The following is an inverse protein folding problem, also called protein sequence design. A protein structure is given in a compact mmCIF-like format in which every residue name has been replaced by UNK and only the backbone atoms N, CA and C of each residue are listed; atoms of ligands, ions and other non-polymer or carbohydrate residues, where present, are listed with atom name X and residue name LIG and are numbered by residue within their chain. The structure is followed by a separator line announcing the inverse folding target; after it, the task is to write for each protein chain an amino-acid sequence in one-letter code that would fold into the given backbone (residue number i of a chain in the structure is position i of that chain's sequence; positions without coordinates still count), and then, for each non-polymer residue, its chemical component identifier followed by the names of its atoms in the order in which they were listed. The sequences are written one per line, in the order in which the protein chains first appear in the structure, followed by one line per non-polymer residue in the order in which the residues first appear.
data_IF_795451133137
#
_entry.id   IF_795451133137
#
_cell.length_a   1.000
_cell.length_b   1.000
_cell.length_c   1.000
_cell.angle_alpha   90.00
_cell.angle_beta   90.00
_cell.angle_gamma   90.00
#
_symmetry.space_group_name_H-M   'P 1'
#
loop_
_entity.id
_entity.type
_entity.pdbx_description
1 polymer ?
#
# COMPACT_ATOMS: atom_id res chain seq x y z
N UNK A 1 -53.67 15.77 -63.13
CA UNK A 1 -52.40 15.24 -62.65
C UNK A 1 -52.17 16.25 -60.83
N UNK A 2 -51.91 15.05 -60.02
CA UNK A 2 -51.33 15.58 -58.68
C UNK A 2 -50.50 14.57 -58.15
N UNK A 3 -48.83 14.67 -58.93
CA UNK A 3 -47.89 13.94 -58.20
C UNK A 3 -47.38 14.18 -57.01
N UNK A 4 -47.34 12.83 -56.26
CA UNK A 4 -45.84 12.43 -55.75
C UNK A 4 -45.44 13.64 -54.82
N UNK A 5 -45.75 13.54 -53.18
CA UNK A 5 -45.21 14.11 -52.14
C UNK A 5 -45.64 13.68 -50.98
N UNK A 6 -44.86 11.91 -51.28
CA UNK A 6 -45.28 10.93 -49.75
C UNK A 6 -44.02 10.01 -49.28
N UNK A 7 -43.10 10.64 -49.73
CA UNK A 7 -41.63 9.32 -49.99
C UNK A 7 -41.09 10.16 -48.68
N UNK A 8 -40.77 11.08 -48.68
CA UNK A 8 -39.86 11.73 -48.14
C UNK A 8 -39.23 11.67 -46.30
N UNK A 9 -40.38 11.63 -45.87
CA UNK A 9 -40.65 11.75 -44.19
C UNK A 9 -40.18 10.12 -43.69
N UNK A 10 -40.65 9.28 -44.52
CA UNK A 10 -40.14 7.62 -43.98
C UNK A 10 -38.58 6.98 -44.17
N UNK A 11 -38.09 7.92 -45.50
CA UNK A 11 -36.82 7.63 -45.05
C UNK A 11 -35.53 8.22 -44.26
N UNK A 12 -36.12 9.74 -43.95
CA UNK A 12 -35.14 9.89 -42.42
C UNK A 12 -35.69 9.63 -41.33
N UNK A 13 -37.02 9.01 -41.29
CA UNK A 13 -36.93 7.76 -39.93
C UNK A 13 -36.53 6.47 -39.59
N UNK A 14 -36.71 6.08 -40.97
CA UNK A 14 -35.72 4.86 -41.00
C UNK A 14 -34.12 5.01 -41.16
N UNK A 15 -33.54 5.95 -41.27
CA UNK A 15 -32.48 6.48 -41.10
C UNK A 15 -31.82 6.81 -40.24
N UNK A 16 -32.69 7.33 -39.16
CA UNK A 16 -32.73 7.70 -37.75
C UNK A 16 -32.84 6.48 -36.85
N UNK A 17 -33.29 5.43 -37.34
CA UNK A 17 -33.72 4.66 -36.26
C UNK A 17 -32.59 3.46 -36.80
N UNK A 18 -31.91 3.44 -37.64
CA UNK A 18 -31.00 2.56 -38.76
C UNK A 18 -29.69 3.13 -37.88
N UNK A 19 -29.35 4.50 -37.63
CA UNK A 19 -28.15 5.09 -36.75
C UNK A 19 -28.40 5.04 -35.06
N UNK A 20 -29.29 5.01 -34.83
CA UNK A 20 -29.41 4.41 -33.04
C UNK A 20 -29.63 3.23 -32.73
N UNK A 21 -29.59 1.90 -34.01
CA UNK A 21 -29.76 0.84 -33.84
C UNK A 21 -28.12 0.54 -33.97
N UNK A 22 -27.60 1.21 -34.88
CA UNK A 22 -25.86 1.11 -35.01
C UNK A 22 -24.95 1.79 -34.55
N UNK A 23 -25.84 2.84 -33.08
CA UNK A 23 -25.23 3.10 -32.29
C UNK A 23 -24.83 1.91 -30.84
N UNK A 24 -23.57 1.29 -30.29
CA UNK A 24 -23.54 0.10 -29.23
C UNK A 24 -24.53 0.92 -28.10
N UNK A 25 -24.88 0.29 -27.53
CA UNK A 25 -25.06 0.75 -25.81
C UNK A 25 -24.20 0.93 -25.62
N UNK A 26 -23.84 2.15 -24.62
CA UNK A 26 -22.56 2.75 -23.36
C UNK A 26 -22.02 1.36 -22.87
N UNK A 27 -21.09 0.85 -22.90
CA UNK A 27 -20.80 -0.34 -22.70
C UNK A 27 -20.30 -0.65 -21.47
N UNK A 28 -20.67 -0.97 -20.25
CA UNK A 28 -20.25 -0.75 -18.89
C UNK A 28 -18.98 -1.49 -18.61
N UNK A 29 -18.51 -2.04 -19.29
CA UNK A 29 -17.25 -2.61 -19.72
C UNK A 29 -15.97 -1.50 -18.98
N UNK A 30 -16.00 -0.65 -18.40
CA UNK A 30 -14.66 0.00 -18.20
C UNK A 30 -15.15 -0.48 -16.25
N UNK A 31 -16.35 -0.31 -16.29
CA UNK A 31 -16.55 -0.29 -14.35
C UNK A 31 -16.29 -1.91 -13.78
N UNK A 32 -16.30 -2.67 -14.89
CA UNK A 32 -16.52 -3.97 -14.60
C UNK A 32 -15.32 -4.10 -14.46
N UNK A 33 -14.07 -3.63 -15.49
CA UNK A 33 -12.24 -3.76 -15.90
C UNK A 33 -11.52 -2.93 -14.56
N UNK A 34 -12.04 -2.23 -13.78
CA UNK A 34 -11.46 -1.74 -12.84
C UNK A 34 -11.66 -2.42 -11.26
N UNK A 35 -12.78 -2.50 -11.40
CA UNK A 35 -13.11 -3.67 -9.96
C UNK A 35 -12.43 -4.73 -10.44
N UNK A 36 -12.40 -5.41 -11.29
CA UNK A 36 -11.41 -7.02 -11.60
C UNK A 36 -10.21 -6.83 -11.32
N UNK A 37 -8.69 -5.21 -11.73
CA UNK A 37 -7.47 -5.64 -11.30
C UNK A 37 -8.04 -5.62 -10.22
N UNK A 38 -8.60 -4.35 -9.31
CA UNK A 38 -8.85 -4.09 -7.47
C UNK A 38 -8.76 -5.35 -6.93
N UNK A 39 -9.95 -6.28 -7.36
CA UNK A 39 -10.20 -8.10 -7.05
C UNK A 39 -8.51 -8.65 -7.29
N UNK A 40 -8.37 -8.68 -8.49
CA UNK A 40 -7.08 -9.53 -8.58
C UNK A 40 -5.50 -8.97 -7.80
N UNK A 41 -5.63 -7.30 -7.79
CA UNK A 41 -4.58 -7.10 -6.66
C UNK A 41 -4.77 -7.41 -5.01
N UNK A 42 -5.93 -7.69 -4.48
CA UNK A 42 -6.47 -8.02 -3.71
C UNK A 42 -5.87 -9.27 -3.53
N UNK A 43 -6.26 -10.41 -4.88
CA UNK A 43 -5.33 -11.61 -4.82
C UNK A 43 -4.33 -12.19 -4.46
N UNK A 44 -3.85 -10.84 -5.00
CA UNK A 44 -1.83 -10.74 -5.37
C UNK A 44 -1.51 -10.72 -4.01
N UNK A 45 -1.96 -9.79 -3.09
CA UNK A 45 -1.63 -8.97 -1.56
C UNK A 45 -1.77 -10.64 -0.65
N UNK A 46 -2.79 -11.04 -0.92
CA UNK A 46 -3.38 -12.39 -0.06
C UNK A 46 -1.86 -13.72 -0.01
N UNK A 47 -1.27 -13.61 -1.68
CA UNK A 47 -0.47 -14.44 -2.33
C UNK A 47 0.78 -13.95 -1.09
N UNK A 48 1.12 -12.79 -1.50
CA UNK A 48 2.22 -12.31 -0.59
C UNK A 48 2.40 -12.33 0.84
N UNK A 49 1.15 -11.77 1.42
CA UNK A 49 1.00 -12.11 2.44
C UNK A 49 1.35 -13.34 3.41
N UNK A 50 0.95 -14.59 2.69
CA UNK A 50 1.34 -16.19 2.88
C UNK A 50 3.04 -16.64 2.42
N UNK A 51 3.47 -15.63 1.33
CA UNK A 51 4.59 -16.12 1.50
C UNK A 51 5.64 -15.21 2.77
N UNK A 52 5.46 -13.71 2.75
CA UNK A 52 6.07 -13.59 3.74
C UNK A 52 5.80 -14.11 5.33
N UNK A 53 5.00 -14.86 5.42
CA UNK A 53 4.43 -15.57 6.71
C UNK A 53 5.22 -16.59 6.87
N UNK A 54 5.84 -16.79 5.94
CA UNK A 54 6.65 -18.38 5.41
C UNK A 54 8.20 -17.75 5.72
N UNK A 55 7.86 -17.11 5.24
CA UNK A 55 9.86 -16.25 5.49
C UNK A 55 10.13 -15.81 7.28
N UNK A 56 9.26 -15.33 7.88
CA UNK A 56 8.98 -14.82 9.05
C UNK A 56 9.49 -16.20 9.90
N UNK A 57 8.34 -17.20 9.83
CA UNK A 57 8.43 -18.58 10.63
C UNK A 57 9.86 -19.42 9.85
N UNK A 58 10.13 -19.27 8.73
CA UNK A 58 12.01 -19.90 8.47
C UNK A 58 12.84 -18.75 9.59
N UNK A 59 12.95 -17.28 9.27
CA UNK A 59 13.75 -16.49 9.67
C UNK A 59 13.76 -16.48 11.68
N UNK A 60 12.66 -16.86 11.78
CA UNK A 60 12.70 -16.99 13.55
C UNK A 60 13.20 -18.45 13.82
N UNK A 61 12.94 -19.60 12.90
CA UNK A 61 13.86 -20.48 12.53
C UNK A 61 15.39 -20.58 12.64
N UNK A 62 15.92 -19.50 12.17
CA UNK A 62 17.12 -19.64 11.95
C UNK A 62 17.99 -18.59 13.33
N UNK A 63 17.03 -17.85 13.91
CA UNK A 63 16.98 -16.95 15.17
C UNK A 63 17.23 -17.94 16.17
N UNK A 64 16.23 -18.96 16.41
CA UNK A 64 15.87 -19.91 17.38
C UNK A 64 17.37 -20.93 17.29
N UNK A 65 17.96 -21.21 16.12
CA UNK A 65 19.22 -21.87 16.07
C UNK A 65 20.04 -20.91 16.69
N UNK A 66 20.57 -19.47 16.44
CA UNK A 66 21.61 -19.29 16.76
C UNK A 66 21.56 -18.29 18.01
N UNK A 67 20.30 -18.68 18.61
CA UNK A 67 20.09 -17.91 19.84
C UNK A 67 20.58 -19.26 20.87
N UNK A 68 19.81 -20.67 20.57
CA UNK A 68 20.48 -22.21 21.43
C UNK A 68 22.25 -22.10 21.16
N UNK A 69 22.47 -21.67 19.65
CA UNK A 69 24.49 -22.03 20.19
C UNK A 69 25.12 -20.98 20.76
N UNK A 70 24.39 -19.81 21.09
CA UNK A 70 24.54 -18.82 21.82
C UNK A 70 25.13 -19.38 23.59
N UNK A 71 23.46 -19.59 23.35
CA UNK A 71 23.21 -20.56 25.21
C UNK A 71 24.74 -21.32 25.74
N UNK A 72 24.37 -22.49 24.39
CA UNK A 72 25.56 -23.05 24.65
C UNK A 72 26.69 -22.82 24.85
N UNK A 73 26.77 -21.66 24.14
CA UNK A 73 28.55 -21.48 23.97
C UNK A 73 28.92 -20.31 25.36
N UNK A 74 28.04 -19.87 25.67
CA UNK A 74 27.96 -18.87 27.19
C UNK A 74 28.29 -19.69 28.31
N UNK A 75 27.49 -20.63 28.29
CA UNK A 75 27.20 -22.01 29.34
C UNK A 75 28.78 -22.65 29.71
N UNK A 76 29.40 -23.10 28.71
CA UNK A 76 30.87 -23.64 28.85
C UNK A 76 31.69 -22.77 28.60
N UNK A 77 31.50 -21.39 28.81
CA UNK A 77 32.66 -20.17 28.87
C UNK A 77 32.43 -19.78 30.30
N UNK A 78 31.35 -20.18 31.87
CA UNK A 78 31.42 -20.08 32.74
C UNK A 78 32.57 -20.26 33.80
N UNK A 79 33.81 -21.25 33.48
CA UNK A 79 34.59 -21.79 34.07
C UNK A 79 35.82 -21.76 33.21
N UNK A 80 36.44 -21.60 32.79
CA UNK A 80 37.47 -21.22 31.27
C UNK A 80 38.85 -22.04 32.03
N UNK A 81 39.09 -21.97 33.00
CA UNK A 81 40.65 -23.00 34.04
C UNK A 81 40.00 -24.04 33.62
N UNK A 82 39.09 -24.63 34.56
CA UNK A 82 38.58 -25.99 34.75
C UNK A 82 38.67 -26.51 32.43
N UNK A 83 38.44 -25.80 31.94
CA UNK A 83 38.27 -26.23 30.18
C UNK A 83 39.85 -26.59 30.30
N UNK A 84 41.05 -26.41 30.62
CA UNK A 84 42.44 -26.26 29.92
C UNK A 84 42.89 -27.56 30.61
N UNK A 85 42.42 -27.86 32.47
CA UNK A 85 42.43 -28.94 32.34
C UNK A 85 42.06 -30.53 32.45
N UNK A 86 40.76 -30.18 31.81
CA UNK A 86 40.18 -31.58 31.27
C UNK A 86 40.14 -31.68 29.63
N UNK A 87 40.94 -32.84 29.55
CA UNK A 87 41.28 -33.15 27.77
C UNK A 87 40.05 -33.02 26.88
N UNK A 88 38.82 -33.73 27.98
CA UNK A 88 37.12 -33.61 26.96
C UNK A 88 37.05 -32.38 26.68
N UNK A 89 36.88 -31.37 27.61
CA UNK A 89 36.71 -29.73 27.40
C UNK A 89 37.42 -29.07 26.78
N UNK A 90 38.49 -29.03 26.61
CA UNK A 90 39.61 -28.42 25.89
C UNK A 90 39.34 -28.86 24.06
N UNK A 91 39.31 -30.73 24.01
CA UNK A 91 38.75 -31.06 22.85
C UNK A 91 37.59 -30.57 22.13
N UNK A 92 36.20 -30.44 22.93
CA UNK A 92 35.12 -29.83 22.85
C UNK A 92 35.31 -28.20 22.32
N UNK A 93 36.35 -27.18 22.63
CA UNK A 93 36.74 -26.44 22.71
C UNK A 93 37.10 -25.76 21.71
N UNK A 94 37.97 -26.96 20.92
CA UNK A 94 38.99 -26.82 19.65
C UNK A 94 37.90 -27.36 18.62
N UNK A 95 37.17 -28.21 19.02
CA UNK A 95 36.13 -28.61 18.03
C UNK A 95 35.10 -27.54 17.49
N UNK A 96 34.39 -26.89 18.80
CA UNK A 96 33.63 -25.87 18.72
C UNK A 96 34.35 -24.84 17.95
N UNK A 97 35.57 -24.19 18.36
CA UNK A 97 36.20 -22.91 17.43
C UNK A 97 36.50 -23.34 15.77
N UNK A 98 36.71 -24.90 15.23
CA UNK A 98 37.48 -25.53 14.15
C UNK A 98 35.94 -25.66 13.67
N UNK A 99 34.60 -25.91 13.91
CA UNK A 99 33.68 -26.14 13.14
C UNK A 99 32.45 -25.69 13.25
N UNK A 100 32.06 -25.67 14.63
CA UNK A 100 30.96 -24.88 15.15
C UNK A 100 30.81 -24.08 14.76
N UNK A 101 31.39 -22.76 15.06
CA UNK A 101 31.64 -21.37 14.54
C UNK A 101 31.55 -21.37 13.54
N UNK A 102 32.34 -21.68 12.59
CA UNK A 102 33.00 -21.48 11.23
C UNK A 102 31.35 -21.67 10.56
N UNK A 103 30.46 -23.13 10.98
CA UNK A 103 29.32 -23.47 10.43
C UNK A 103 28.08 -22.43 10.92
N UNK A 104 28.57 -21.69 11.46
CA UNK A 104 27.02 -20.68 12.09
C UNK A 104 27.70 -19.39 11.22
N UNK A 105 28.81 -19.15 11.51
CA UNK A 105 29.13 -17.67 10.66
C UNK A 105 29.09 -17.48 9.15
N UNK A 106 28.93 -18.60 8.37
CA UNK A 106 29.27 -18.96 7.31
C UNK A 106 28.35 -19.50 6.36
N UNK A 107 26.88 -19.60 7.45
CA UNK A 107 25.87 -20.18 7.07
C UNK A 107 24.75 -19.39 5.85
N UNK A 108 24.94 -19.83 4.95
CA UNK A 108 23.78 -18.98 3.81
C UNK A 108 22.84 -18.95 4.11
N UNK A 109 22.26 -20.03 5.14
CA UNK A 109 20.57 -19.66 5.65
C UNK A 109 19.83 -18.25 5.97
N UNK A 110 20.57 -17.23 5.61
CA UNK A 110 20.24 -15.58 5.44
C UNK A 110 19.84 -15.36 4.56
N UNK A 111 21.04 -15.62 3.25
CA UNK A 111 21.09 -14.96 2.15
C UNK A 111 20.10 -15.94 1.55
N UNK A 112 19.62 -17.36 1.98
CA UNK A 112 18.60 -18.45 0.77
C UNK A 112 17.24 -18.03 1.29
N UNK A 113 17.06 -17.71 2.62
CA UNK A 113 15.71 -17.29 3.25
C UNK A 113 15.25 -15.88 2.82
N UNK A 114 16.23 -14.96 1.97
CA UNK A 114 15.33 -13.67 1.18
C UNK A 114 15.19 -14.01 -0.04
N UNK A 115 16.46 -14.65 -0.02
CA UNK A 115 16.41 -14.75 -2.11
C UNK A 115 14.77 -15.78 -2.38
N UNK A 116 14.80 -16.74 -1.36
CA UNK A 116 12.94 -17.16 -1.51
C UNK A 116 12.06 -16.04 -1.48
N UNK A 117 12.36 -15.48 -0.91
CA UNK A 117 10.98 -14.28 -0.71
C UNK A 117 11.03 -13.47 -2.14
N UNK A 118 12.48 -12.90 -2.59
CA UNK A 118 12.68 -12.54 -3.76
C UNK A 118 12.33 -13.07 -4.79
N UNK A 119 11.97 -13.93 -4.71
CA UNK A 119 11.63 -15.17 -6.06
C UNK A 119 10.43 -15.20 -5.77
N UNK A 120 9.95 -14.88 -4.81
CA UNK A 120 8.46 -15.58 -4.71
C UNK A 120 7.56 -14.15 -5.00
N UNK A 121 8.25 -12.99 -4.16
CA UNK A 121 7.81 -11.46 -5.38
C UNK A 121 7.45 -11.53 -6.52
N UNK A 122 9.08 -11.77 -6.78
CA UNK A 122 9.24 -11.58 -8.86
C UNK A 122 7.72 -12.51 -8.90
N UNK A 123 7.20 -13.28 -9.08
CA UNK A 123 6.15 -14.20 -9.75
C UNK A 123 4.88 -13.61 -9.88
N UNK A 124 4.63 -12.74 -8.82
CA UNK A 124 3.49 -11.88 -8.29
C UNK A 124 3.80 -10.36 -9.00
N UNK A 125 5.01 -9.94 -8.96
CA UNK A 125 5.14 -8.23 -9.49
C UNK A 125 4.63 -7.86 -10.59
N UNK A 126 4.31 -9.46 -11.70
CA UNK A 126 3.44 -8.66 -12.74
C UNK A 126 1.53 -8.67 -12.74
N UNK A 127 1.18 -9.29 -11.78
CA UNK A 127 -0.27 -8.82 -11.13
C UNK A 127 -0.25 -7.59 -10.16
N UNK A 128 1.11 -6.90 -9.91
CA UNK A 128 0.51 -5.74 -9.23
C UNK A 128 0.26 -4.57 -9.69
N UNK A 129 -0.58 -3.60 -9.21
CA UNK A 129 -0.41 -2.30 -10.01
C UNK A 129 0.62 -1.74 -10.24
N UNK A 130 0.72 -0.99 -11.33
CA UNK A 130 1.65 -0.25 -11.93
C UNK A 130 1.90 1.04 -11.45
N UNK A 131 2.49 1.90 -11.29
CA UNK A 131 2.63 3.30 -11.04
C UNK A 131 1.88 4.55 -11.63
N UNK A 132 0.85 3.85 -12.56
CA UNK A 132 -0.10 4.33 -13.75
C UNK A 132 -1.22 4.45 -13.20
N UNK A 133 -1.71 3.09 -11.95
CA UNK A 133 -2.28 3.02 -11.68
C UNK A 133 -2.75 3.77 -10.36
N UNK A 134 -1.70 3.64 -9.98
CA UNK A 134 -1.66 4.77 -8.79
C UNK A 134 -1.95 6.09 -8.92
N UNK A 135 -1.18 6.30 -9.99
CA UNK A 135 -1.76 8.22 -10.50
C UNK A 135 -2.86 8.24 -11.38
N UNK A 136 -3.29 6.88 -11.65
CA UNK A 136 -4.75 7.03 -12.20
C UNK A 136 -5.75 7.75 -11.09
N UNK A 137 -5.45 6.47 -9.60
CA UNK A 137 -6.35 6.41 -9.03
C UNK A 137 -6.75 7.65 -8.04
N UNK A 138 -5.30 8.06 -7.61
CA UNK A 138 -5.07 9.70 -7.09
C UNK A 138 -6.01 10.54 -7.38
N UNK A 139 -5.82 10.92 -9.47
CA UNK A 139 -6.80 11.63 -10.32
C UNK A 139 -8.26 11.29 -10.10
N UNK A 140 -8.36 10.56 -10.07
CA UNK A 140 -9.96 10.04 -9.74
C UNK A 140 -10.61 10.60 -9.01
N UNK A 141 -9.91 10.08 -7.51
CA UNK A 141 -10.07 10.93 -5.89
C UNK A 141 -9.95 12.66 -6.00
N UNK A 142 -9.06 13.20 -6.63
CA UNK A 142 -9.46 14.55 -7.14
C UNK A 142 -10.27 14.98 -8.04
N UNK A 143 -10.80 14.14 -8.69
CA UNK A 143 -12.03 14.12 -9.69
C UNK A 143 -12.96 14.42 -8.59
N UNK A 144 -13.18 13.35 -7.84
CA UNK A 144 -14.10 13.49 -7.12
C UNK A 144 -14.61 14.16 -6.34
N UNK A 145 -13.53 14.85 -5.75
CA UNK A 145 -13.27 16.01 -4.86
C UNK A 145 -13.49 17.32 -5.50
N UNK A 146 -13.27 17.56 -6.64
CA UNK A 146 -13.84 18.40 -7.56
C UNK A 146 -15.11 18.45 -7.90
N UNK A 147 -15.76 17.66 -8.38
CA UNK A 147 -17.20 17.17 -9.13
C UNK A 147 -18.42 17.34 -7.46
N UNK A 148 -18.21 16.75 -6.84
CA UNK A 148 -18.39 16.94 -5.33
C UNK A 148 -18.15 17.93 -4.20
N UNK A 149 -17.51 18.85 -4.63
CA UNK A 149 -17.09 19.98 -3.56
C UNK A 149 -17.06 19.14 -1.97
N UNK A 150 -15.94 17.82 -1.89
CA UNK A 150 -15.77 17.34 -0.90
C UNK A 150 -14.79 17.66 0.17
N UNK A 151 -14.95 18.15 1.45
CA UNK A 151 -13.59 18.51 2.61
C UNK A 151 -12.66 16.95 2.36
N UNK A 152 -11.67 17.75 2.02
CA UNK A 152 -10.25 17.08 2.79
C UNK A 152 -9.87 16.77 3.90
N UNK A 153 -10.46 17.32 4.41
CA UNK A 153 -10.49 16.60 6.31
C UNK A 153 -11.80 15.17 6.28
N UNK A 154 -12.87 15.52 5.96
CA UNK A 154 -13.56 14.29 5.30
C UNK A 154 -12.59 13.08 4.91
N UNK A 155 -12.23 13.39 3.80
CA UNK A 155 -11.88 12.24 2.85
C UNK A 155 -10.79 11.48 3.49
N UNK A 156 -9.40 12.65 4.34
CA UNK A 156 -8.31 12.25 5.39
C UNK A 156 -8.94 11.12 6.39
N UNK A 157 -10.31 11.59 6.51
CA UNK A 157 -10.95 10.47 7.64
C UNK A 157 -11.65 9.20 7.40
N UNK A 158 -11.57 9.32 6.40
CA UNK A 158 -12.51 8.38 5.31
C UNK A 158 -13.78 8.72 5.20
N UNK A 159 -14.32 9.52 5.26
CA UNK A 159 -15.77 10.13 5.33
C UNK A 159 -16.06 10.99 4.19
N UNK A 160 -16.54 10.69 2.97
CA UNK A 160 -17.08 11.59 1.92
C UNK A 160 -18.22 12.63 2.47
N UNK A 161 -17.99 13.63 3.03
CA UNK A 161 -18.42 15.06 3.00
C UNK A 161 -18.70 15.96 2.33
N UNK A 162 -19.29 16.76 2.07
CA UNK A 162 -19.52 18.34 1.74
C UNK A 162 -18.70 18.75 2.49
N UNK A 163 -17.93 20.16 1.48
CA UNK A 163 -17.40 21.19 2.43
C UNK A 163 -18.55 22.11 2.97
N UNK A 164 -19.81 22.34 2.46
CA UNK A 164 -20.89 22.96 3.15
C UNK A 164 -21.21 22.01 4.49
N UNK A 165 -21.45 22.86 5.30
CA UNK A 165 -21.69 22.51 6.86
C UNK A 165 -23.10 22.43 6.69
N UNK A 166 -23.77 21.12 6.85
CA UNK A 166 -25.17 21.06 6.87
C UNK A 166 -25.84 19.51 5.79
N UNK A 167 -24.87 19.18 5.23
CA UNK A 167 -25.69 18.01 4.63
C UNK A 167 -25.00 16.93 4.99
N UNK A 168 -25.86 15.46 4.93
CA UNK A 168 -25.49 14.53 5.54
C UNK A 168 -24.04 13.93 4.70
N UNK A 169 -23.30 13.34 5.16
CA UNK A 169 -22.35 12.55 4.31
C UNK A 169 -22.62 12.00 3.05
N UNK A 170 -22.11 12.16 1.68
CA UNK A 170 -22.62 11.42 0.60
C UNK A 170 -22.21 9.92 0.53
N UNK A 171 -21.28 9.33 1.32
CA UNK A 171 -21.28 8.20 1.59
C UNK A 171 -19.88 8.10 2.30
N UNK A 172 -21.00 6.84 3.18
CA UNK A 172 -19.69 6.45 4.25
C UNK A 172 -19.66 4.84 4.55
N UNK A 173 -18.59 4.43 3.82
CA UNK A 173 -17.63 3.04 3.94
C UNK A 173 -18.07 2.36 5.38
N UNK A 174 -18.23 0.65 5.64
CA UNK A 174 -18.91 0.58 7.17
C UNK A 174 -16.97 0.40 7.46
N UNK A 175 -16.19 -0.08 6.60
CA UNK A 175 -14.85 0.61 7.14
C UNK A 175 -14.24 1.63 6.80
N UNK A 176 -13.86 3.17 7.74
CA UNK A 176 -13.20 4.19 7.82
C UNK A 176 -11.94 3.67 7.80
N UNK A 177 -11.05 3.97 6.72
CA UNK A 177 -9.47 4.32 6.74
C UNK A 177 -9.23 5.75 6.50
N UNK A 178 -8.05 5.79 7.42
CA UNK A 178 -7.82 7.25 7.01
C UNK A 178 -6.97 7.59 6.39
N UNK A 179 -6.24 8.33 5.81
CA UNK A 179 -5.42 8.37 4.79
C UNK A 179 -4.05 8.99 5.58
N UNK A 180 -2.89 8.10 5.22
CA UNK A 180 -1.49 8.79 5.77
C UNK A 180 -1.57 10.57 5.31
N UNK A 181 -0.21 11.41 5.77
CA UNK A 181 -0.07 12.50 4.97
C UNK A 181 0.61 12.64 4.19
N UNK A 182 1.12 11.36 3.79
CA UNK A 182 2.30 11.27 2.67
C UNK A 182 1.16 11.20 1.49
N UNK A 183 0.33 10.22 1.67
CA UNK A 183 -1.03 9.56 0.86
C UNK A 183 -1.65 10.79 0.35
N UNK A 184 -2.09 11.56 1.06
CA UNK A 184 -2.77 12.99 0.79
C UNK A 184 -2.13 13.85 0.00
N UNK A 185 -0.56 14.07 0.56
CA UNK A 185 0.55 14.50 -0.44
C UNK A 185 0.49 14.20 -2.03
N UNK A 186 0.47 12.90 -2.40
CA UNK A 186 0.48 12.10 -3.28
C UNK A 186 -1.08 12.18 -4.45
N UNK A 187 -1.61 12.30 -3.67
CA UNK A 187 -3.28 12.14 -4.30
C UNK A 187 -3.12 14.29 -4.62
N UNK A 188 -2.48 15.26 -3.52
CA UNK A 188 -2.66 16.53 -3.94
C UNK A 188 -1.75 17.04 -5.14
N UNK A 189 -0.26 16.53 -5.37
CA UNK A 189 0.66 16.48 -6.11
C UNK A 189 0.02 16.03 -7.86
N UNK A 190 -0.55 14.85 -7.85
CA UNK A 190 -1.07 14.88 -9.03
C UNK A 190 -2.65 15.48 -9.74
N UNK A 191 -2.92 16.82 -8.78
CA UNK A 191 -3.56 17.73 -9.02
C UNK A 191 -3.25 18.59 -9.60
N UNK A 192 -2.08 19.13 -9.11
CA UNK A 192 -0.89 20.20 -9.52
C UNK A 192 -0.23 19.97 -10.55
N UNK A 193 -0.06 18.78 -11.17
CA UNK A 193 0.40 18.61 -12.62
C UNK A 193 -0.48 18.95 -13.21
N UNK A 194 -2.00 19.02 -13.15
CA UNK A 194 -3.18 19.12 -14.39
C UNK A 194 -2.67 20.62 -14.27
N UNK A 195 -3.10 21.63 -13.37
CA UNK A 195 -3.43 22.89 -13.33
C UNK A 195 -2.11 23.40 -13.42
N UNK A 196 -0.98 22.98 -13.47
CA UNK A 196 0.26 23.54 -14.49
C UNK A 196 0.03 23.94 -15.88
N UNK A 197 -1.61 23.43 -16.58
CA UNK A 197 -1.59 23.51 -17.96
C UNK A 197 -2.96 24.68 -17.74
N UNK A 198 -2.94 25.67 -17.11
CA UNK A 198 -4.30 26.58 -16.99
C UNK A 198 -3.79 27.85 -15.89
N UNK A 199 -3.47 28.75 -16.22
CA UNK A 199 -2.70 29.51 -15.55
C UNK A 199 -3.06 29.90 -13.64
N UNK A 200 -2.19 30.24 -12.91
CA UNK A 200 -2.09 30.94 -11.97
C UNK A 200 -3.78 31.13 -11.20
N UNK A 201 -4.20 30.56 -10.35
CA UNK A 201 -4.87 31.61 -9.26
C UNK A 201 -4.66 30.55 -7.77
N UNK A 202 -4.06 31.31 -6.25
CA UNK A 202 -4.55 31.28 -5.20
C UNK A 202 -4.19 30.03 -4.64
N UNK A 203 -3.36 30.23 -3.78
CA UNK A 203 -2.85 28.81 -2.50
C UNK A 203 -3.61 29.49 -1.36
N UNK A 204 -4.86 29.21 -0.82
CA UNK A 204 -5.33 29.61 0.51
C UNK A 204 -4.42 28.73 1.85
N UNK A 205 -3.81 30.14 2.32
CA UNK A 205 -2.91 30.40 3.55
C UNK A 205 -3.12 29.33 4.23
N UNK A 206 -2.48 27.82 4.71
CA UNK A 206 -2.58 26.98 6.17
C UNK A 206 -1.78 28.13 6.98
N UNK A 207 -2.72 28.34 8.07
CA UNK A 207 -2.41 28.96 9.52
C UNK A 207 -1.37 27.86 10.01
N UNK A 208 -0.02 28.22 10.11
CA UNK A 208 0.82 27.36 10.57
C UNK A 208 0.77 28.15 12.48
N UNK A 209 0.41 27.34 13.41
CA UNK A 209 -0.23 27.97 14.80
C UNK A 209 0.85 26.99 15.34
N UNK A 210 2.40 27.68 15.68
CA UNK A 210 3.57 26.76 16.05
C UNK A 210 3.62 28.14 17.27
N UNK A 211 3.41 27.53 18.49
CA UNK A 211 3.57 28.26 19.82
C UNK A 211 4.14 27.53 21.54
N UNK A 212 5.33 27.13 21.43
CA UNK A 212 5.76 26.63 22.57
C UNK A 212 6.46 27.37 23.38
N UNK A 213 5.70 26.92 24.93
CA UNK A 213 6.75 27.63 26.12
C UNK A 213 6.20 28.53 26.74
N UNK A 214 6.86 28.88 28.12
CA UNK A 214 7.35 27.31 28.65
C UNK A 214 6.70 27.45 30.30
N UNK A 215 7.02 26.35 30.95
CA UNK A 215 7.23 25.80 32.39
C UNK A 215 7.14 26.85 33.86
N UNK A 216 5.60 26.86 34.42
CA UNK A 216 6.09 26.84 35.92
C UNK A 216 5.21 26.03 36.60
N UNK A 217 5.94 25.28 37.83
CA UNK A 217 5.91 25.24 39.12
C UNK A 217 4.67 24.85 39.77
N UNK A 218 5.30 23.30 40.12
CA UNK A 218 4.28 21.92 41.34
C UNK A 218 4.64 22.80 42.38
N UNK A 219 3.52 23.25 42.90
CA UNK A 219 4.01 23.30 44.36
C UNK A 219 3.12 22.23 45.16
N UNK A 220 3.32 21.80 46.14
CA UNK A 220 2.76 20.67 47.11
C UNK A 220 2.58 21.54 48.20
N UNK A 221 1.54 20.87 49.00
CA UNK A 221 1.52 21.24 50.44
C UNK A 221 0.49 21.97 51.43
N UNK A 222 -0.06 21.93 52.09
CA UNK A 222 0.24 20.99 53.34
C UNK A 222 -0.48 19.67 52.84
#
# INVERSE_FOLDING_TARGET
MRGLDAGVGWGALALGVLLVLLCPPPSPAETYTAMASVRRALGSEGRLLRRLRGYLREERGRLRRLARFYEKVQALHQDPEASVDNPLLAFSLIKRLHSDWPNVIYSDEATENIQALHDAFKEVEQELPGAEDLDGAARALMRLQDVYALSVKGMANGVFQHTSSGRPPLYSPGQRVSLSADDLFHVGKEGKSQAGGLGETSCPSIPVGYGVGPSLGRKVGP
#
